data_IF_862308152771
#
_entry.id   IF_862308152771
#
_cell.length_a   1.000
_cell.length_b   1.000
_cell.length_c   1.000
_cell.angle_alpha   90.00
_cell.angle_beta   90.00
_cell.angle_gamma   90.00
#
_symmetry.space_group_name_H-M   'P 1'
#
loop_
_entity.id
_entity.type
_entity.pdbx_description
1 polymer ?
#
# COMPACT_ATOMS: atom_id res chain seq x y z
N UNK A 1 2.29 11.78 12.60
CA UNK A 1 3.43 12.26 12.51
C UNK A 1 4.99 11.20 12.59
N UNK A 2 5.69 10.93 12.10
CA UNK A 2 6.62 9.45 11.72
C UNK A 2 8.02 9.53 11.68
N UNK A 3 8.45 8.77 12.59
CA UNK A 3 9.88 9.25 12.76
C UNK A 3 10.73 7.90 11.96
N UNK A 4 11.54 7.74 10.62
CA UNK A 4 12.42 6.77 10.06
C UNK A 4 13.71 6.21 11.30
N UNK A 5 13.49 5.02 11.98
CA UNK A 5 14.68 3.79 12.02
C UNK A 5 15.64 3.94 11.47
N UNK A 6 16.52 3.76 11.47
CA UNK A 6 18.06 3.19 10.70
C UNK A 6 17.82 3.34 9.33
N UNK A 7 18.44 2.71 8.69
CA UNK A 7 18.19 3.09 7.08
C UNK A 7 19.19 4.67 6.58
N UNK A 8 18.90 4.97 5.38
CA UNK A 8 19.34 6.29 4.83
C UNK A 8 18.48 7.54 5.23
N UNK A 9 19.64 8.22 5.94
CA UNK A 9 19.44 9.22 6.07
C UNK A 9 18.13 9.42 7.51
N UNK A 10 18.20 8.53 8.20
CA UNK A 10 17.01 8.54 9.39
C UNK A 10 16.89 9.35 10.47
N UNK A 11 15.65 10.09 10.56
CA UNK A 11 15.59 11.11 11.81
C UNK A 11 16.00 10.62 13.19
N UNK A 12 15.52 9.59 13.27
CA UNK A 12 16.05 8.71 14.81
C UNK A 12 17.65 8.76 14.67
N UNK A 13 18.61 9.60 15.06
CA UNK A 13 20.09 9.41 15.10
C UNK A 13 20.57 8.91 15.96
N UNK A 14 19.69 7.77 16.86
CA UNK A 14 20.58 7.51 18.08
C UNK A 14 21.44 6.70 17.53
N UNK A 15 22.61 5.75 18.62
CA UNK A 15 23.89 5.53 18.13
C UNK A 15 24.23 5.55 16.99
N UNK A 16 24.27 6.80 16.03
CA UNK A 16 24.46 6.69 15.04
C UNK A 16 26.14 6.77 14.79
N UNK A 17 26.84 7.45 15.39
CA UNK A 17 28.37 7.02 15.64
C UNK A 17 29.26 5.68 16.19
N UNK A 18 28.13 5.12 16.73
CA UNK A 18 28.64 3.45 16.88
C UNK A 18 28.52 2.62 15.56
N UNK A 19 27.04 2.85 14.71
CA UNK A 19 26.93 2.27 13.56
C UNK A 19 26.12 0.83 13.83
N UNK A 20 25.89 0.56 15.16
CA UNK A 20 25.76 -0.65 16.25
C UNK A 20 24.01 -0.87 15.92
N UNK A 21 23.67 -1.59 14.73
CA UNK A 21 22.10 -1.97 14.82
C UNK A 21 21.93 -3.05 15.97
N UNK A 22 22.62 -3.51 16.54
CA UNK A 22 22.12 -4.22 17.64
C UNK A 22 22.02 -3.93 18.99
N UNK A 23 22.10 -2.58 19.33
CA UNK A 23 21.86 -1.39 20.41
C UNK A 23 20.72 -0.76 20.33
N UNK A 24 20.52 -0.26 18.82
CA UNK A 24 19.04 0.29 18.61
C UNK A 24 17.48 -0.71 18.49
N UNK A 25 18.80 -2.34 18.15
CA UNK A 25 17.31 -2.85 18.20
C UNK A 25 16.97 -3.47 19.65
N UNK A 26 17.87 -3.06 20.51
CA UNK A 26 17.63 -3.61 22.53
C UNK A 26 16.89 -2.71 22.66
N UNK A 27 17.02 -1.45 22.45
CA UNK A 27 16.53 -0.22 22.72
C UNK A 27 15.31 -0.39 22.18
N UNK A 28 14.46 -0.68 21.69
CA UNK A 28 13.30 -0.89 20.41
C UNK A 28 12.44 -2.12 20.93
N UNK A 29 13.63 -3.40 21.11
CA UNK A 29 12.82 -4.67 21.01
C UNK A 29 12.96 -5.51 22.05
N UNK A 30 14.18 -4.71 23.12
CA UNK A 30 14.31 -5.38 24.47
C UNK A 30 13.53 -5.41 25.48
N UNK A 31 13.67 -6.06 26.63
CA UNK A 31 13.36 -6.28 27.66
C UNK A 31 12.64 -5.06 28.19
N UNK A 32 13.46 -3.62 28.49
CA UNK A 32 13.26 -2.99 28.58
C UNK A 32 12.62 -1.91 27.88
N UNK A 33 12.24 -1.63 26.48
CA UNK A 33 11.66 -0.91 25.72
C UNK A 33 10.42 -0.80 26.08
N UNK A 34 10.00 0.49 26.27
CA UNK A 34 8.19 1.24 26.27
C UNK A 34 7.57 0.53 25.45
N UNK A 35 7.93 -0.01 24.10
CA UNK A 35 7.20 -0.43 23.20
C UNK A 35 7.03 -1.49 23.51
N UNK A 36 7.21 -2.39 24.45
CA UNK A 36 6.95 -3.51 24.60
C UNK A 36 5.40 -3.82 25.60
N UNK A 37 4.67 -4.06 24.99
CA UNK A 37 3.63 -3.48 25.84
C UNK A 37 3.26 -5.12 26.84
N UNK A 38 3.61 -6.40 26.36
CA UNK A 38 3.14 -7.57 27.22
C UNK A 38 4.42 -8.28 27.16
N UNK A 39 4.72 -8.85 28.16
CA UNK A 39 6.02 -10.02 28.30
C UNK A 39 5.64 -11.02 27.23
N UNK A 40 6.81 -11.32 26.36
CA UNK A 40 6.72 -12.31 25.24
C UNK A 40 5.74 -11.82 24.19
N UNK A 41 5.04 -10.85 23.51
CA UNK A 41 4.21 -10.37 22.72
C UNK A 41 5.94 -9.55 21.83
N UNK A 42 5.78 -9.82 19.89
CA UNK A 42 6.27 -9.84 19.08
C UNK A 42 5.75 -7.63 19.65
N UNK A 43 7.44 -7.34 19.20
CA UNK A 43 6.74 -5.73 18.89
C UNK A 43 6.83 -5.48 17.31
N UNK A 44 5.77 -4.38 17.41
CA UNK A 44 4.78 -3.77 16.57
C UNK A 44 5.81 -2.65 15.97
N UNK A 45 5.88 -2.45 14.75
CA UNK A 45 6.67 -1.14 13.51
C UNK A 45 5.90 -1.05 13.16
N UNK A 46 6.04 0.73 12.49
CA UNK A 46 5.24 0.54 10.96
C UNK A 46 6.39 0.58 9.72
N UNK A 47 5.88 -0.12 8.97
CA UNK A 47 6.24 -0.98 7.44
C UNK A 47 5.91 0.76 6.56
N UNK A 48 6.66 1.34 6.16
CA UNK A 48 6.50 2.40 5.09
C UNK A 48 6.50 1.97 3.97
N UNK A 49 6.10 2.37 2.66
CA UNK A 49 6.60 2.23 1.58
C UNK A 49 6.22 3.35 0.59
N UNK A 50 7.12 4.35 0.05
CA UNK A 50 7.05 5.60 -0.81
C UNK A 50 6.59 4.62 -1.92
N UNK A 51 6.48 5.93 -2.87
CA UNK A 51 5.72 5.92 -4.00
C UNK A 51 7.13 5.10 -5.11
N UNK A 52 8.18 5.60 -4.82
CA UNK A 52 9.59 5.29 -5.34
C UNK A 52 9.78 3.73 -5.05
N UNK A 53 9.40 3.40 -4.25
CA UNK A 53 9.32 1.92 -3.68
C UNK A 53 9.88 1.78 -2.44
N UNK A 54 10.60 2.75 -2.62
CA UNK A 54 11.93 2.61 -0.59
C UNK A 54 10.95 2.25 0.37
N UNK A 55 11.64 1.39 1.23
CA UNK A 55 10.77 0.99 2.82
C UNK A 55 11.73 1.83 3.70
N UNK A 56 10.75 1.73 4.66
CA UNK A 56 11.34 2.43 6.00
C UNK A 56 10.75 1.91 7.09
N UNK A 57 11.55 1.75 8.71
CA UNK A 57 10.58 1.42 9.76
C UNK A 57 10.43 2.74 10.12
N UNK A 58 9.41 3.06 11.16
CA UNK A 58 9.12 4.46 11.26
C UNK A 58 8.36 3.51 12.90
N UNK A 59 8.57 5.02 13.74
CA UNK A 59 7.98 4.77 15.06
C UNK A 59 6.91 5.89 14.97
N UNK A 60 5.99 6.40 15.48
CA UNK A 60 4.93 6.98 15.59
C UNK A 60 5.55 8.10 16.81
N UNK A 61 5.26 10.13 16.56
CA UNK A 61 5.84 10.89 17.76
C UNK A 61 5.90 10.19 19.23
N UNK A 62 4.63 9.82 19.40
CA UNK A 62 4.25 8.61 20.78
C UNK A 62 5.48 8.23 21.57
N UNK A 63 5.32 6.71 20.25
CA UNK A 63 6.19 6.15 20.57
C UNK A 63 7.98 6.27 21.29
N UNK A 64 8.25 7.68 19.92
CA UNK A 64 10.06 8.25 20.24
C UNK A 64 9.24 9.09 21.53
N UNK A 65 8.34 9.51 22.04
CA UNK A 65 8.41 10.32 23.24
C UNK A 65 8.89 9.32 24.18
N UNK A 66 8.46 8.26 23.98
CA UNK A 66 8.13 7.40 25.63
C UNK A 66 9.73 6.88 25.69
N UNK A 67 10.25 6.59 24.34
CA UNK A 67 11.57 6.40 24.52
C UNK A 67 12.32 7.01 25.22
N UNK A 68 12.52 8.49 24.51
CA UNK A 68 13.07 9.38 24.94
C UNK A 68 12.99 9.84 26.56
N UNK A 69 12.02 10.11 27.45
CA UNK A 69 11.57 10.08 27.98
C UNK A 69 11.88 9.10 28.99
N UNK A 70 12.14 7.45 28.89
CA UNK A 70 12.55 6.77 29.67
C UNK A 70 13.73 6.49 29.36
N UNK A 71 14.43 6.65 28.36
CA UNK A 71 15.77 5.75 28.61
C UNK A 71 16.45 7.81 28.42
N UNK A 72 16.87 8.59 29.05
CA UNK A 72 17.44 9.95 29.26
C UNK A 72 18.81 10.15 28.14
N UNK A 73 19.49 9.14 27.49
CA UNK A 73 20.83 9.25 27.22
C UNK A 73 20.13 9.24 25.23
N UNK A 74 18.68 9.15 25.40
CA UNK A 74 18.24 8.83 23.86
C UNK A 74 17.97 10.81 23.59
N UNK A 75 18.61 11.23 22.54
CA UNK A 75 18.22 12.46 22.43
C UNK A 75 17.25 12.85 21.06
N UNK A 76 16.14 13.92 21.60
CA UNK A 76 15.08 13.98 20.80
C UNK A 76 15.28 14.47 19.07
N UNK A 77 14.79 13.59 18.30
CA UNK A 77 14.98 13.48 16.80
C UNK A 77 15.15 15.45 16.19
N UNK A 78 15.96 15.66 15.72
CA UNK A 78 15.90 16.88 15.00
C UNK A 78 15.93 16.81 13.68
N UNK A 79 15.56 15.82 13.21
CA UNK A 79 14.73 16.12 11.39
C UNK A 79 13.61 15.98 11.44
N UNK A 80 12.84 16.81 10.55
CA UNK A 80 11.42 17.02 10.30
C UNK A 80 11.35 15.63 10.39
N UNK A 81 9.80 15.49 10.81
CA UNK A 81 8.86 14.11 10.77
C UNK A 81 8.32 13.99 9.31
N UNK A 82 8.26 12.31 9.37
CA UNK A 82 7.31 12.32 7.83
C UNK A 82 5.30 12.73 8.41
N UNK A 83 5.12 12.96 7.54
CA UNK A 83 3.59 12.50 7.10
C UNK A 83 3.27 11.43 6.62
N UNK A 84 1.94 10.55 7.34
CA UNK A 84 1.53 9.99 6.28
C UNK A 84 1.11 9.71 4.79
N UNK A 85 1.24 10.81 4.53
CA UNK A 85 0.87 11.16 3.30
C UNK A 85 2.02 11.16 2.09
N UNK A 86 3.58 10.87 2.46
CA UNK A 86 4.37 10.81 2.55
C UNK A 86 5.20 9.44 1.81
N UNK A 87 4.16 8.55 2.33
CA UNK A 87 3.93 6.92 1.85
C UNK A 87 2.51 6.66 0.94
N UNK A 88 3.08 5.94 0.60
CA UNK A 88 2.34 5.04 -0.72
C UNK A 88 1.03 3.83 0.20
N UNK A 89 1.69 3.37 1.42
CA UNK A 89 1.46 2.47 2.20
C UNK A 89 1.62 2.73 3.55
N UNK A 90 1.18 2.34 4.80
CA UNK A 90 2.15 2.21 6.34
C UNK A 90 1.21 0.88 6.60
N UNK A 91 1.84 -0.05 7.02
CA UNK A 91 1.56 -1.29 7.26
C UNK A 91 1.84 -1.78 8.70
N UNK A 92 1.70 -2.41 9.69
CA UNK A 92 2.21 -3.37 10.72
C UNK A 92 3.21 -4.75 10.26
N UNK A 93 4.20 -4.46 11.00
CA UNK A 93 5.25 -4.92 11.11
C UNK A 93 5.46 -5.48 12.16
N UNK A 94 5.92 -6.94 12.64
CA UNK A 94 6.52 -7.82 13.40
C UNK A 94 7.41 -8.05 13.72
N UNK A 95 8.28 -7.85 15.25
CA UNK A 95 9.77 -8.87 15.32
C UNK A 95 9.45 -9.27 16.63
N UNK A 96 9.79 -10.78 16.16
CA UNK A 96 9.49 -11.34 17.95
C UNK A 96 11.01 -11.69 18.96
N UNK A 97 12.00 -10.97 18.18
CA UNK A 97 13.15 -11.04 18.93
C UNK A 97 14.01 -9.69 18.01
N UNK A 98 15.04 -9.55 19.34
CA UNK A 98 16.35 -8.15 18.74
C UNK A 98 17.04 -8.72 17.96
N UNK A 99 16.97 -9.98 17.52
CA UNK A 99 17.89 -10.31 16.41
C UNK A 99 17.03 -10.26 15.01
N UNK A 100 15.81 -10.55 14.84
CA UNK A 100 15.26 -10.00 13.56
C UNK A 100 15.21 -9.02 13.43
N UNK A 101 15.08 -7.93 14.09
CA UNK A 101 14.79 -6.56 13.89
C UNK A 101 16.66 -5.89 13.40
N UNK A 102 17.52 -6.29 14.41
CA UNK A 102 18.46 -5.95 13.95
C UNK A 102 18.96 -6.62 12.32
N UNK A 103 18.49 -7.40 11.81
CA UNK A 103 18.66 -8.26 10.57
C UNK A 103 18.46 -7.46 9.70
N UNK A 104 16.90 -7.05 9.75
CA UNK A 104 15.82 -5.92 8.83
C UNK A 104 17.02 -4.56 9.30
N UNK A 105 17.29 -4.14 10.09
CA UNK A 105 18.04 -2.67 10.59
C UNK A 105 19.45 -2.88 9.34
N UNK A 106 20.09 -3.98 9.23
CA UNK A 106 21.18 -4.16 8.79
C UNK A 106 20.75 -4.10 7.17
N UNK A 107 19.95 -4.66 6.90
CA UNK A 107 19.04 -4.72 5.50
C UNK A 107 18.83 -3.22 4.97
N UNK A 108 18.56 -2.59 5.84
CA UNK A 108 18.15 -1.09 5.43
C UNK A 108 19.16 -0.13 5.14
N UNK A 109 20.84 -0.76 6.21
CA UNK A 109 21.71 0.22 6.19
C UNK A 109 22.07 0.56 5.03
N UNK A 110 22.64 1.72 4.03
CA UNK A 110 23.24 1.95 2.93
C UNK A 110 24.35 1.44 3.01
N UNK A 111 25.28 0.95 1.65
CA UNK A 111 26.59 0.78 1.87
C UNK A 111 27.52 1.87 1.92
N UNK A 112 28.87 1.64 2.19
CA UNK A 112 29.55 3.08 2.12
C UNK A 112 30.08 3.50 0.94
N UNK A 113 29.72 4.62 0.10
CA UNK A 113 29.50 4.69 -1.11
C UNK A 113 29.59 6.08 -0.99
N UNK A 114 29.85 7.09 -2.33
CA UNK A 114 29.91 8.60 -2.48
C UNK A 114 28.89 8.60 -3.07
N UNK A 115 27.86 8.12 -3.35
CA UNK A 115 26.44 8.29 -3.59
C UNK A 115 25.09 9.06 -2.92
N UNK A 116 24.93 10.21 -3.70
CA UNK A 116 23.67 10.97 -2.59
C UNK A 116 22.02 10.16 -2.62
N UNK A 117 22.32 8.85 -2.74
CA UNK A 117 20.98 7.96 -2.79
C UNK A 117 21.53 6.89 -2.18
N UNK A 118 19.95 6.76 -1.79
CA UNK A 118 19.97 5.43 -0.79
C UNK A 118 20.59 4.13 -1.72
N UNK A 119 21.33 3.46 -0.97
CA UNK A 119 21.81 2.21 -1.41
C UNK A 119 21.94 0.36 -0.72
N UNK A 120 21.12 0.53 0.55
CA UNK A 120 20.56 -0.21 1.10
C UNK A 120 20.22 -1.35 0.55
N UNK A 121 20.32 -2.22 0.86
CA UNK A 121 20.21 -4.13 0.09
C UNK A 121 18.80 -3.91 -0.22
N UNK A 122 17.52 -3.30 0.59
CA UNK A 122 16.39 -3.16 0.53
C UNK A 122 15.60 -2.28 0.06
N UNK A 123 16.30 -1.52 -0.13
CA UNK A 123 16.13 -0.37 -1.26
C UNK A 123 16.89 0.32 -2.50
N UNK A 124 17.52 -0.93 -2.93
CA UNK A 124 18.65 -1.19 -4.04
C UNK A 124 18.02 -1.03 -5.42
N UNK A 125 17.58 -0.03 -6.12
CA UNK A 125 16.91 -0.45 -7.49
C UNK A 125 15.45 0.63 -7.23
N UNK A 126 14.93 0.72 -6.27
CA UNK A 126 13.88 2.00 -6.35
C UNK A 126 14.88 3.27 -6.50
N UNK A 127 14.68 3.39 -7.68
CA UNK A 127 15.37 4.65 -7.89
C UNK A 127 14.22 5.89 -8.60
N UNK A 128 13.75 5.37 -9.16
CA UNK A 128 12.79 6.30 -10.53
C UNK A 128 11.92 5.29 -10.88
N UNK A 129 10.66 6.05 -10.17
CA UNK A 129 8.85 5.66 -10.69
C UNK A 129 8.23 5.28 -9.50
N UNK A 130 7.38 4.26 -10.31
CA UNK A 130 5.46 4.20 -9.84
C UNK A 130 6.24 2.88 -9.29
N UNK A 131 7.62 2.47 -8.12
CA UNK A 131 7.98 0.84 -8.19
C UNK A 131 7.31 1.02 -6.73
N UNK A 132 6.68 1.61 -5.81
CA UNK A 132 6.05 1.30 -4.41
C UNK A 132 4.49 1.04 -4.79
N UNK A 133 4.04 1.53 -5.89
CA UNK A 133 2.54 1.11 -6.28
C UNK A 133 2.19 -0.46 -5.82
N UNK A 134 2.80 -1.34 -6.77
CA UNK A 134 2.45 -2.52 -6.32
C UNK A 134 2.59 -3.33 -5.15
N UNK A 135 3.73 -2.96 -4.08
CA UNK A 135 4.29 -2.94 -3.10
C UNK A 135 3.44 -2.81 -2.09
N UNK A 136 2.83 -1.07 -2.05
CA UNK A 136 2.00 -0.90 -1.62
C UNK A 136 0.47 -1.69 -1.46
N UNK A 137 -0.03 -2.02 -2.80
CA UNK A 137 -1.15 -2.48 -2.61
C UNK A 137 -0.89 -3.91 -1.60
N UNK A 138 0.09 -4.56 -2.08
CA UNK A 138 -0.06 -5.66 -1.48
C UNK A 138 0.06 -5.80 0.40
N UNK A 139 0.56 -4.45 0.54
CA UNK A 139 0.58 -3.81 1.94
C UNK A 139 -0.73 -3.28 2.30
N UNK A 140 -1.69 -2.71 1.38
CA UNK A 140 -2.94 -2.46 1.47
C UNK A 140 -3.49 -3.50 1.90
N UNK A 141 -3.52 -4.84 1.55
CA UNK A 141 -3.99 -5.94 1.76
C UNK A 141 -3.92 -6.98 2.97
N UNK A 142 -3.03 -6.21 3.36
CA UNK A 142 -2.34 -6.22 4.98
C UNK A 142 -2.92 -5.56 6.04
N UNK A 143 -3.19 -4.45 5.47
CA UNK A 143 -4.49 -3.47 6.42
C UNK A 143 -5.49 -3.93 6.79
N UNK A 144 -6.02 -4.17 5.09
CA UNK A 144 -7.65 -4.47 5.24
C UNK A 144 -7.96 -5.46 5.81
N UNK A 145 -6.98 -6.74 6.24
CA UNK A 145 -7.22 -7.93 6.46
C UNK A 145 -7.25 -7.30 8.10
N UNK A 146 -6.05 -6.55 8.71
CA UNK A 146 -6.37 -6.00 10.36
C UNK A 146 -7.60 -5.78 10.51
N UNK A 147 -8.27 -4.52 9.46
CA UNK A 147 -8.98 -3.66 9.53
C UNK A 147 -10.20 -4.65 10.24
N UNK A 148 -11.02 -5.29 9.06
CA UNK A 148 -11.79 -6.48 9.44
C UNK A 148 -11.59 -7.16 10.00
N UNK A 149 -10.19 -7.50 11.26
CA UNK A 149 -10.34 -8.54 12.06
C UNK A 149 -10.31 -7.53 13.38
N UNK A 150 -10.49 -6.51 13.61
CA UNK A 150 -10.48 -5.05 14.86
C UNK A 150 -8.85 -5.36 15.20
N UNK A 151 -7.63 -6.03 14.52
CA UNK A 151 -6.75 -5.88 15.06
C UNK A 151 -5.87 -5.26 15.15
N UNK A 152 -5.98 -3.71 14.10
CA UNK A 152 -5.03 -2.35 14.43
C UNK A 152 -5.40 -1.34 15.09
N UNK A 153 -4.45 -0.66 15.33
CA UNK A 153 -5.11 0.88 15.70
C UNK A 153 -4.76 1.87 14.69
N UNK A 154 -5.83 1.81 13.56
CA UNK A 154 -6.06 3.02 12.49
C UNK A 154 -5.15 4.48 12.46
N UNK A 155 -5.32 4.85 13.76
CA UNK A 155 -4.79 6.47 13.41
C UNK A 155 -3.52 6.50 13.33
N UNK A 156 -2.82 4.88 14.23
CA UNK A 156 -1.10 4.61 13.88
C UNK A 156 -0.94 4.55 12.35
N UNK A 157 -1.77 4.26 11.20
CA UNK A 157 -1.44 3.85 10.06
C UNK A 157 -2.42 4.51 9.45
N UNK A 158 -2.88 5.98 9.80
CA UNK A 158 -3.19 7.43 9.03
C UNK A 158 -4.55 6.99 8.65
N UNK A 159 -5.18 6.10 9.07
CA UNK A 159 -6.69 6.02 8.79
C UNK A 159 -7.54 6.58 9.98
N UNK A 160 -8.54 7.36 9.49
CA UNK A 160 -9.73 7.70 10.18
C UNK A 160 -11.32 6.79 10.86
N UNK A 161 -10.81 6.11 9.95
CA UNK A 161 -12.61 5.42 9.83
C UNK A 161 -12.55 3.80 8.98
N UNK A 162 -13.33 3.18 9.99
CA UNK A 162 -13.82 1.81 9.88
C UNK A 162 -15.41 1.61 9.36
N UNK A 163 -15.60 2.45 9.44
CA UNK A 163 -17.61 2.68 9.75
C UNK A 163 -17.58 1.13 7.73
N UNK A 164 -17.44 1.46 7.32
CA UNK A 164 -17.19 0.43 5.95
C UNK A 164 -17.14 -0.60 5.98
N UNK A 165 -16.37 -1.33 7.32
CA UNK A 165 -16.60 -2.43 7.72
C UNK A 165 -17.53 -3.35 7.38
N UNK A 166 -18.47 -2.39 8.00
CA UNK A 166 -19.92 -3.36 8.69
C UNK A 166 -20.52 -3.46 7.45
N UNK A 167 -20.33 -2.93 6.00
CA UNK A 167 -21.58 -3.00 4.93
C UNK A 167 -20.43 -3.61 3.83
N UNK A 168 -19.44 -3.58 4.08
CA UNK A 168 -18.34 -4.51 3.03
C UNK A 168 -18.50 -5.34 2.44
N UNK A 169 -18.30 -5.41 1.03
CA UNK A 169 -18.47 -7.11 1.10
C UNK A 169 -17.17 -7.59 -0.02
N UNK A 170 -16.59 -8.63 -0.10
CA UNK A 170 -15.36 -8.84 -0.84
C UNK A 170 -15.65 -10.15 -1.86
N UNK A 171 -15.56 -10.20 -2.78
CA UNK A 171 -16.43 -10.56 -3.57
C UNK A 171 -15.13 -11.35 -4.95
N UNK A 172 -15.55 -12.42 -5.35
CA UNK A 172 -14.14 -12.91 -6.32
C UNK A 172 -15.64 -13.20 -7.67
N UNK A 173 -14.60 -12.87 -8.56
CA UNK A 173 -14.86 -12.92 -10.19
C UNK A 173 -14.43 -13.57 -10.80
N UNK A 174 -14.51 -14.63 -11.34
CA UNK A 174 -13.66 -15.61 -12.25
C UNK A 174 -14.36 -16.20 -13.71
N UNK A 175 -14.06 -16.11 -14.64
CA UNK A 175 -14.57 -16.53 -15.82
C UNK A 175 -13.39 -16.99 -16.64
N UNK A 176 -12.97 -17.67 -17.57
CA UNK A 176 -12.48 -18.48 -18.89
C UNK A 176 -13.27 -17.75 -20.09
N UNK A 177 -12.19 -17.49 -20.97
CA UNK A 177 -12.49 -17.31 -22.17
C UNK A 177 -11.85 -18.36 -23.15
N UNK A 178 -12.15 -18.25 -23.97
CA UNK A 178 -11.79 -18.88 -25.71
C UNK A 178 -10.12 -19.08 -25.55
N UNK A 179 -9.89 -20.40 -25.63
CA UNK A 179 -8.07 -20.46 -26.04
C UNK A 179 -7.67 -19.26 -27.20
N UNK A 180 -6.29 -18.99 -27.04
CA UNK A 180 -5.90 -18.17 -27.98
C UNK A 180 -5.90 -18.68 -29.02
N UNK A 181 -5.69 -20.39 -29.08
CA UNK A 181 -5.18 -21.16 -30.51
C UNK A 181 -6.50 -21.37 -31.08
N UNK A 182 -7.69 -21.06 -30.75
CA UNK A 182 -9.25 -21.40 -31.12
C UNK A 182 -9.92 -20.11 -31.62
N UNK A 183 -9.01 -18.83 -30.55
CA UNK A 183 -9.76 -17.67 -31.43
C UNK A 183 -8.36 -16.67 -31.60
N UNK A 184 -8.90 -16.83 -33.51
CA UNK A 184 -8.08 -16.14 -34.38
C UNK A 184 -8.07 -14.56 -34.35
N UNK A 185 -9.48 -14.07 -33.58
CA UNK A 185 -9.32 -12.44 -33.11
C UNK A 185 -8.20 -11.97 -32.61
N UNK A 186 -7.73 -10.69 -33.37
CA UNK A 186 -6.49 -9.91 -32.61
C UNK A 186 -6.45 -9.93 -31.17
N UNK A 187 -4.78 -9.93 -30.53
CA UNK A 187 -5.26 -9.34 -29.37
C UNK A 187 -5.85 -8.30 -28.45
N UNK A 188 -6.04 -7.23 -28.87
CA UNK A 188 -6.69 -5.81 -29.08
C UNK A 188 -7.87 -6.32 -28.70
N UNK A 189 -8.73 -7.02 -30.02
CA UNK A 189 -10.45 -7.41 -29.92
C UNK A 189 -10.89 -8.83 -29.12
N UNK A 190 -9.70 -9.37 -28.76
CA UNK A 190 -10.01 -10.32 -27.51
C UNK A 190 -9.51 -9.52 -26.06
N UNK A 191 -9.01 -8.96 -25.90
CA UNK A 191 -9.21 -7.88 -24.51
C UNK A 191 -10.37 -7.38 -24.74
N UNK A 192 -10.60 -6.11 -25.26
CA UNK A 192 -11.84 -5.35 -25.69
C UNK A 192 -13.10 -6.57 -25.56
N UNK A 193 -13.19 -7.52 -26.07
CA UNK A 193 -14.37 -7.95 -26.09
C UNK A 193 -14.16 -9.91 -25.93
N UNK A 194 -14.21 -10.11 -24.61
CA UNK A 194 -13.32 -11.48 -24.10
C UNK A 194 -14.18 -12.52 -24.66
N UNK A 195 -14.12 -13.31 -25.53
CA UNK A 195 -15.66 -14.51 -25.53
C UNK A 195 -15.52 -15.16 -24.21
N UNK A 196 -16.74 -15.31 -23.52
CA UNK A 196 -16.59 -15.90 -22.13
C UNK A 196 -17.22 -16.75 -22.36
N UNK A 197 -16.50 -18.41 -21.61
CA UNK A 197 -17.08 -19.43 -22.15
C UNK A 197 -18.21 -19.93 -20.92
N UNK A 198 -17.61 -19.56 -19.20
CA UNK A 198 -17.72 -19.63 -18.07
C UNK A 198 -17.61 -18.77 -17.23
N UNK A 199 -18.77 -18.18 -16.04
CA UNK A 199 -18.30 -17.43 -15.28
C UNK A 199 -18.50 -17.84 -13.67
N UNK A 200 -17.35 -17.92 -13.14
CA UNK A 200 -17.92 -18.23 -11.27
C UNK A 200 -17.91 -17.03 -10.53
N UNK A 201 -18.73 -16.80 -9.54
CA UNK A 201 -18.84 -15.76 -8.29
C UNK A 201 -19.02 -16.22 -7.65
N UNK A 202 -18.57 -15.25 -6.44
CA UNK A 202 -18.56 -15.85 -4.96
C UNK A 202 -18.38 -14.75 -3.82
N UNK A 203 -19.12 -14.76 -3.13
CA UNK A 203 -18.62 -13.96 -1.55
C UNK A 203 -17.82 -14.61 -0.41
N UNK A 204 -17.15 -13.70 0.17
CA UNK A 204 -16.62 -14.19 1.49
C UNK A 204 -17.44 -13.95 2.29
N UNK A 205 -17.33 -14.50 3.54
CA UNK A 205 -18.00 -14.62 5.03
C UNK A 205 -16.86 -12.99 5.60
N UNK A 206 -17.64 -12.19 6.03
CA UNK A 206 -16.72 -11.16 6.78
C UNK A 206 -16.92 -11.34 8.39
N UNK A 207 -15.96 -11.30 9.12
CA UNK A 207 -14.45 -10.80 8.69
C UNK A 207 -13.81 -12.42 8.16
N UNK A 208 -14.18 -13.24 8.39
CA UNK A 208 -12.62 -14.55 7.75
C UNK A 208 -12.59 -14.41 6.77
N UNK A 209 -13.21 -13.79 5.70
CA UNK A 209 -12.78 -13.89 4.25
C UNK A 209 -12.94 -15.35 4.07
N UNK A 210 -13.55 -16.53 4.90
CA UNK A 210 -13.91 -17.94 4.41
C UNK A 210 -14.77 -17.29 3.31
N UNK A 211 -14.70 -18.65 2.28
CA UNK A 211 -15.98 -18.65 1.08
C UNK A 211 -17.18 -18.62 1.94
N UNK A 212 -18.67 -18.11 1.53
CA UNK A 212 -19.85 -18.27 1.44
C UNK A 212 -20.06 -18.75 0.45
N UNK A 213 -20.84 -20.47 0.79
CA UNK A 213 -21.49 -21.63 -0.24
C UNK A 213 -22.61 -20.84 -0.88
N UNK A 214 -23.83 -20.40 0.08
CA UNK A 214 -24.85 -19.99 -0.41
C UNK A 214 -24.44 -19.09 -1.27
N UNK A 215 -23.40 -18.08 -1.58
CA UNK A 215 -23.73 -17.00 -3.25
C UNK A 215 -22.66 -17.59 -4.28
N UNK A 216 -21.67 -18.74 -3.46
CA UNK A 216 -20.47 -19.47 -5.21
C UNK A 216 -21.66 -20.33 -5.94
N UNK A 217 -21.77 -19.56 -7.33
CA UNK A 217 -21.99 -19.89 -8.41
C UNK A 217 -21.07 -19.96 -9.45
N UNK A 218 -21.48 -20.99 -10.09
CA UNK A 218 -20.35 -21.21 -11.35
C UNK A 218 -21.33 -21.85 -12.76
N UNK A 219 -21.67 -20.33 -13.15
CA UNK A 219 -22.26 -20.17 -14.42
C UNK A 219 -21.74 -20.99 -15.64
N UNK A 220 -22.37 -21.80 -16.72
CA UNK A 220 -22.09 -22.27 -17.85
C UNK A 220 -23.09 -21.47 -18.69
N UNK A 221 -22.26 -20.66 -19.58
CA UNK A 221 -22.58 -20.22 -20.99
C UNK A 221 -23.51 -21.33 -21.89
N UNK A 222 -24.88 -20.91 -21.86
CA UNK A 222 -26.01 -22.32 -22.36
C UNK A 222 -25.64 -22.75 -24.12
N UNK A 223 -25.12 -21.99 -24.57
CA UNK A 223 -24.47 -21.43 -26.15
C UNK A 223 -22.96 -22.63 -26.44
N UNK A 224 -22.38 -22.38 -24.93
CA UNK A 224 -21.27 -23.35 -24.67
C UNK A 224 -21.45 -24.91 -24.17
N UNK A 225 -22.97 -25.02 -23.85
CA UNK A 225 -23.08 -26.66 -23.00
C UNK A 225 -22.26 -27.94 -23.65
N UNK A 226 -21.93 -28.07 -25.00
CA UNK A 226 -21.79 -29.03 -25.98
C UNK A 226 -19.95 -28.93 -26.00
N UNK A 227 -19.44 -28.08 -25.50
CA UNK A 227 -17.75 -28.31 -26.17
C UNK A 227 -17.73 -29.34 -24.89
N UNK A 228 -18.10 -30.31 -23.80
CA UNK A 228 -17.73 -30.78 -22.69
C UNK A 228 -17.49 -32.19 -23.69
N UNK A 229 -18.21 -32.18 -25.33
CA UNK A 229 -18.29 -33.77 -25.65
C UNK A 229 -17.67 -34.33 -26.32
N UNK A 230 -16.31 -33.99 -26.65
CA UNK A 230 -15.27 -34.54 -26.71
C UNK A 230 -14.52 -35.81 -26.12
N UNK A 231 -14.53 -36.56 -26.85
CA UNK A 231 -13.98 -37.76 -25.83
C UNK A 231 -12.86 -37.57 -24.85
N UNK A 232 -12.73 -37.83 -23.60
CA UNK A 232 -11.55 -38.27 -22.88
C UNK A 232 -11.58 -36.85 -22.11
N UNK A 233 -12.74 -35.79 -22.31
CA UNK A 233 -12.48 -34.48 -21.55
C UNK A 233 -13.68 -33.95 -20.81
N UNK A 234 -13.75 -34.63 -19.30
CA UNK A 234 -15.09 -34.44 -18.55
C UNK A 234 -14.54 -33.01 -17.80
N UNK A 235 -15.81 -31.90 -17.71
CA UNK A 235 -15.68 -30.75 -16.47
C UNK A 235 -16.04 -31.45 -15.67
N UNK A 236 -15.02 -30.95 -14.39
CA UNK A 236 -15.29 -31.51 -12.82
C UNK A 236 -16.68 -30.45 -12.10
N UNK A 237 -17.76 -31.17 -11.31
CA UNK A 237 -18.39 -30.71 -10.69
C UNK A 237 -17.91 -29.75 -10.21
N UNK A 238 -18.51 -28.75 -9.97
CA UNK A 238 -18.37 -27.20 -8.85
C UNK A 238 -18.75 -28.21 -7.01
N UNK A 239 -17.55 -28.03 -6.09
CA UNK A 239 -17.34 -28.53 -5.44
C UNK A 239 -17.79 -28.13 -4.33
N UNK A 240 -18.04 -26.35 -4.64
CA UNK A 240 -17.88 -25.21 -3.60
C UNK A 240 -19.57 -24.26 -3.77
N UNK A 241 -20.45 -24.50 -3.97
CA UNK A 241 -21.87 -24.23 -4.20
C UNK A 241 -22.33 -24.67 -5.88
N UNK A 242 -23.44 -23.88 -6.62
CA UNK A 242 -24.33 -24.16 -7.48
C UNK A 242 -23.43 -24.31 -8.50
N UNK A 243 -24.36 -24.58 -9.99
CA UNK A 243 -23.63 -25.01 -10.94
C UNK A 243 -25.40 -24.36 -12.03
N UNK A 244 -25.38 -23.32 -12.44
CA UNK A 244 -26.21 -23.21 -13.61
C UNK A 244 -25.94 -22.93 -14.98
N UNK A 245 -26.90 -23.15 -15.74
CA UNK A 245 -26.43 -23.16 -16.98
C UNK A 245 -27.50 -22.04 -17.87
N UNK A 246 -27.23 -20.76 -18.41
CA UNK A 246 -27.73 -19.97 -18.62
C UNK A 246 -27.73 -19.61 -20.24
N UNK A 247 -28.57 -18.72 -20.64
CA UNK A 247 -28.21 -17.97 -22.21
C UNK A 247 -27.24 -16.91 -21.29
N UNK A 248 -27.39 -16.30 -22.12
CA UNK A 248 -26.36 -15.09 -21.88
C UNK A 248 -26.68 -13.51 -21.59
N UNK A 249 -27.86 -13.19 -22.37
CA UNK A 249 -28.98 -12.10 -21.80
C UNK A 249 -28.91 -12.14 -20.28
N UNK A 250 -29.38 -13.92 -19.94
CA UNK A 250 -30.05 -14.58 -18.37
C UNK A 250 -28.69 -13.82 -17.63
N UNK A 251 -27.37 -14.21 -17.91
CA UNK A 251 -26.06 -14.06 -17.45
C UNK A 251 -25.78 -12.68 -17.18
N UNK A 252 -25.81 -11.97 -18.34
CA UNK A 252 -26.06 -10.33 -18.46
C UNK A 252 -26.84 -9.44 -17.32
N UNK A 253 -28.42 -10.37 -17.39
CA UNK A 253 -29.17 -9.08 -16.34
C UNK A 253 -28.83 -10.00 -14.69
N UNK A 254 -28.56 -10.72 -14.45
CA UNK A 254 -27.88 -11.38 -12.86
C UNK A 254 -26.78 -10.88 -12.40
N UNK A 255 -25.85 -10.14 -13.25
CA UNK A 255 -24.94 -9.41 -13.19
C UNK A 255 -24.89 -8.10 -12.37
N UNK A 256 -25.92 -7.62 -14.00
CA UNK A 256 -26.21 -6.23 -13.39
C UNK A 256 -26.97 -6.09 -12.08
N UNK A 257 -27.69 -7.25 -11.50
CA UNK A 257 -28.84 -6.93 -10.79
C UNK A 257 -27.62 -7.37 -9.15
N UNK A 258 -26.78 -8.13 -9.43
CA UNK A 258 -25.96 -8.38 -8.29
C UNK A 258 -25.00 -6.81 -8.41
N UNK A 259 -24.09 -6.40 -9.33
CA UNK A 259 -23.90 -5.03 -8.68
C UNK A 259 -24.51 -3.90 -8.39
N UNK A 260 -25.83 -4.01 -9.34
CA UNK A 260 -26.80 -2.77 -8.90
C UNK A 260 -27.19 -2.75 -7.19
N UNK A 261 -27.33 -4.10 -7.19
CA UNK A 261 -27.61 -4.32 -5.10
C UNK A 261 -26.64 -3.62 -4.46
N UNK A 262 -25.34 -3.61 -5.12
CA UNK A 262 -23.95 -2.93 -4.25
C UNK A 262 -23.61 -1.32 -4.76
N UNK A 263 -24.93 -1.06 -5.62
CA UNK A 263 -23.98 0.61 -5.55
C UNK A 263 -24.00 1.64 -3.99
N UNK A 264 -24.33 1.13 -3.07
CA UNK A 264 -24.81 2.04 -1.76
C UNK A 264 -23.39 1.57 -1.11
N UNK A 265 -22.83 0.30 -1.21
CA UNK A 265 -21.86 0.03 -0.27
C UNK A 265 -20.54 0.08 -0.79
N UNK A 266 -19.23 0.01 -0.52
CA UNK A 266 -17.74 -0.83 -0.60
C UNK A 266 -18.07 -2.06 -1.09
N UNK A 267 -17.73 -2.65 -2.38
CA UNK A 267 -16.66 -3.90 -2.97
C UNK A 267 -15.72 -3.95 -3.18
N UNK A 268 -15.32 -5.03 -2.54
CA UNK A 268 -13.78 -5.26 -3.31
C UNK A 268 -14.24 -6.62 -3.69
N UNK A 269 -13.53 -6.31 -4.99
CA UNK A 269 -13.57 -7.44 -6.09
C UNK A 269 -12.83 -8.07 -6.27
N UNK A 270 -12.09 -9.27 -6.31
CA UNK A 270 -10.78 -9.83 -6.15
C UNK A 270 -10.70 -10.88 -7.91
N UNK A 271 -9.77 -9.73 -8.74
CA UNK A 271 -10.14 -10.48 -10.31
C UNK A 271 -8.70 -10.93 -10.61
N UNK A 272 -8.64 -11.85 -11.77
CA UNK A 272 -7.50 -11.77 -12.37
C UNK A 272 -7.23 -10.87 -13.91
N UNK A 273 -6.33 -10.38 -14.00
CA UNK A 273 -6.45 -9.62 -15.32
C UNK A 273 -7.47 -8.03 -15.26
N UNK A 274 -6.91 -7.44 -14.47
CA UNK A 274 -7.95 -6.33 -13.89
C UNK A 274 -8.73 -5.58 -15.50
N UNK A 275 -7.53 -5.70 -16.62
CA UNK A 275 -8.38 -4.71 -17.83
C UNK A 275 -9.19 -5.93 -18.40
N UNK A 276 -8.89 -6.99 -18.56
CA UNK A 276 -9.85 -7.98 -19.28
C UNK A 276 -11.19 -8.27 -18.86
N UNK A 277 -10.87 -8.25 -17.00
CA UNK A 277 -12.21 -8.47 -16.15
C UNK A 277 -12.99 -7.87 -16.18
N UNK A 278 -12.66 -6.31 -16.95
CA UNK A 278 -13.53 -4.85 -16.61
C UNK A 278 -13.89 -4.80 -18.37
N UNK A 279 -13.64 -5.09 -18.93
CA UNK A 279 -14.64 -5.65 -20.56
C UNK A 279 -14.82 -6.87 -20.40
N UNK A 280 -14.92 -7.61 -19.60
CA UNK A 280 -15.84 -8.95 -19.38
C UNK A 280 -17.09 -8.30 -18.73
N UNK A 281 -16.78 -7.78 -17.71
CA UNK A 281 -18.23 -6.96 -17.02
C UNK A 281 -18.76 -6.03 -17.50
N UNK A 282 -18.02 -5.08 -18.27
CA UNK A 282 -18.63 -4.37 -19.60
C UNK A 282 -19.91 -4.68 -20.07
N UNK A 283 -19.36 -5.80 -21.01
CA UNK A 283 -20.14 -6.68 -21.86
C UNK A 283 -21.08 -7.54 -21.52
N UNK A 284 -21.29 -7.41 -20.30
CA UNK A 284 -22.24 -8.06 -19.31
C UNK A 284 -23.29 -6.79 -18.78
N UNK A 285 -23.01 -5.35 -19.39
CA UNK A 285 -23.72 -4.14 -19.13
C UNK A 285 -23.53 -3.56 -17.79
N UNK A 286 -22.49 -3.92 -16.80
CA UNK A 286 -21.95 -3.72 -15.64
C UNK A 286 -21.42 -2.57 -15.87
N UNK A 287 -21.38 -1.05 -15.22
CA UNK A 287 -21.14 -0.04 -15.31
C UNK A 287 -19.43 -0.36 -14.32
N UNK A 288 -18.82 -0.52 -15.47
CA UNK A 288 -17.30 -0.21 -14.60
C UNK A 288 -16.15 0.91 -14.33
N UNK A 289 -16.69 2.33 -14.80
CA UNK A 289 -16.14 3.31 -14.77
C UNK A 289 -15.73 4.24 -13.55
N UNK A 290 -16.29 3.30 -12.53
CA UNK A 290 -16.33 4.08 -10.96
C UNK A 290 -15.01 3.12 -10.28
N UNK A 291 -15.11 1.85 -10.89
CA UNK A 291 -14.18 0.51 -10.36
C UNK A 291 -12.57 1.39 -10.43
N UNK A 292 -11.71 1.33 -9.26
CA UNK A 292 -10.17 1.45 -8.79
C UNK A 292 -9.79 -0.18 -8.64
N UNK A 293 -8.49 0.13 -8.79
CA UNK A 293 -7.63 -1.39 -9.21
C UNK A 293 -6.99 -1.42 -7.86
N UNK A 294 -7.51 -0.60 -6.97
CA UNK A 294 -6.48 -0.97 -5.34
C UNK A 294 -7.30 -0.57 -4.38
N UNK A 295 -6.83 -0.96 -3.00
CA UNK A 295 -7.95 -0.94 -2.00
C UNK A 295 -7.30 0.84 -1.16
N UNK A 296 -6.44 1.19 -1.82
CA UNK A 296 -6.05 2.73 -1.71
C UNK A 296 -7.15 3.78 -0.75
N UNK A 297 -7.86 3.84 -2.10
CA UNK A 297 -9.17 4.53 -1.98
C UNK A 297 -10.09 4.47 -0.71
N UNK A 298 -10.21 3.44 -0.96
CA UNK A 298 -10.88 2.23 0.64
C UNK A 298 -10.11 2.89 1.93
N UNK A 299 -8.76 2.52 1.76
CA UNK A 299 -7.76 3.31 3.03
C UNK A 299 -8.31 4.27 3.66
N UNK A 300 -7.46 5.22 2.56
CA UNK A 300 -7.22 6.22 2.86
C UNK A 300 -8.52 7.39 2.69
N UNK A 301 -9.16 7.58 3.36
CA UNK A 301 -10.40 8.49 3.12
C UNK A 301 -9.67 9.68 2.71
N UNK A 302 -10.75 9.90 1.86
CA UNK A 302 -11.20 11.00 0.92
C UNK A 302 -11.02 12.58 1.56
N UNK A 303 -9.73 13.16 1.45
CA UNK A 303 -9.41 14.45 2.46
C UNK A 303 -10.33 15.17 2.08
N UNK A 304 -10.95 15.33 0.35
CA UNK A 304 -11.35 16.46 -0.41
C UNK A 304 -12.64 17.13 -0.04
N UNK A 305 -12.96 16.53 1.05
CA UNK A 305 -14.68 17.49 1.48
C UNK A 305 -14.25 18.65 2.66
N UNK A 306 -13.44 18.18 3.06
CA UNK A 306 -12.99 19.43 4.50
C UNK A 306 -11.66 20.08 4.54
N UNK A 307 -11.49 20.60 3.63
CA UNK A 307 -10.92 22.20 3.95
C UNK A 307 -11.65 22.95 4.01
N UNK A 308 -10.97 22.81 5.72
CA UNK A 308 -11.68 24.18 6.46
C UNK A 308 -11.64 25.31 5.48
N UNK A 309 -12.69 26.21 5.19
CA UNK A 309 -12.98 27.38 4.87
C UNK A 309 -11.83 28.14 5.62
N UNK A 310 -10.79 28.56 4.58
CA UNK A 310 -9.36 29.56 5.02
C UNK A 310 -9.94 30.90 5.29
N UNK A 311 -10.46 31.24 6.58
CA UNK A 311 -11.09 32.22 7.52
C UNK A 311 -9.73 33.01 6.89
N UNK A 312 -10.08 34.18 5.92
CA UNK A 312 -9.10 35.21 5.62
C UNK A 312 -8.90 36.12 6.91
N UNK A 313 -8.85 35.84 7.78
CA UNK A 313 -8.60 36.71 9.05
C UNK A 313 -7.08 36.53 9.44
N UNK A 314 -6.30 37.04 8.31
CA UNK A 314 -5.02 38.22 8.27
C UNK A 314 -5.37 39.12 7.72
N UNK A 315 -5.63 40.04 9.03
CA UNK A 315 -5.50 41.33 9.74
C UNK A 315 -3.94 42.15 8.50
N UNK A 316 -4.32 42.75 7.46
CA UNK A 316 -3.84 43.39 6.91
C UNK A 316 -2.44 44.18 7.64
N UNK A 317 -2.93 45.14 9.00
CA UNK A 317 -2.08 45.94 9.88
C UNK A 317 -1.14 45.68 10.33
N UNK A 318 -0.60 44.27 10.02
CA UNK A 318 0.84 43.89 10.46
C UNK A 318 2.08 43.85 9.98
N UNK A 319 2.11 44.21 8.65
CA UNK A 319 3.44 44.94 8.12
C UNK A 319 3.36 46.36 8.19
N UNK A 320 4.25 46.70 9.44
CA UNK A 320 4.88 47.94 9.06
C UNK A 320 5.75 48.30 10.38
N UNK A 321 7.20 48.73 9.98
CA UNK A 321 8.29 49.07 11.05
C UNK A 321 9.27 47.93 11.43
N UNK A 322 10.21 47.77 10.57
CA UNK A 322 11.28 48.33 10.74
C UNK A 322 12.43 48.39 9.44
N UNK A 323 12.29 49.85 9.20
CA UNK A 323 13.79 50.32 8.37
C UNK A 323 15.09 49.59 8.49
N UNK A 324 15.73 49.48 7.50
CA UNK A 324 16.71 50.00 7.04
C UNK A 324 17.96 50.60 7.85
N UNK A 325 19.27 49.01 8.01
CA UNK A 325 20.44 50.03 8.13
C UNK A 325 21.03 48.95 7.45
N UNK A 326 21.82 49.83 6.42
CA UNK A 326 23.62 49.21 6.39
C UNK A 326 23.66 48.23 5.03
N UNK A 327 23.25 48.98 3.79
CA UNK A 327 24.46 48.39 2.31
C UNK A 327 25.07 48.05 2.98
N UNK A 328 26.22 47.33 3.06
CA UNK A 328 28.11 47.16 2.58
C UNK A 328 28.33 46.34 1.30
N UNK A 329 28.93 46.80 0.41
CA UNK A 329 29.24 45.80 -0.16
C UNK A 329 30.12 44.89 -0.02
N UNK A 330 29.84 43.83 -0.61
CA UNK A 330 31.10 42.58 -0.36
C UNK A 330 32.29 42.75 -1.10
N UNK A 331 33.39 42.75 -0.84
CA UNK A 331 34.60 42.88 -0.63
C UNK A 331 34.71 41.24 -1.37
N UNK A 332 35.18 41.51 -2.50
CA UNK A 332 36.11 40.33 -3.17
C UNK A 332 37.08 39.96 -2.82
N UNK A 333 37.78 38.81 -2.41
CA UNK A 333 38.84 38.45 -1.77
C UNK A 333 39.38 37.98 -3.76
N UNK A 334 40.16 38.97 -3.98
CA UNK A 334 41.36 38.20 -5.02
C UNK A 334 42.35 37.77 -4.45
N UNK A 335 42.72 36.36 -5.18
CA UNK A 335 43.57 35.35 -5.31
C UNK A 335 44.20 35.17 -6.40
N UNK A 336 45.22 35.69 -7.23
CA UNK A 336 46.14 35.76 -7.71
C UNK A 336 46.59 34.45 -8.27
N UNK A 337 47.27 33.81 -9.61
CA UNK A 337 47.43 33.37 -10.17
C UNK A 337 49.01 32.58 -10.25
N UNK A 338 49.28 31.62 -9.20
CA UNK A 338 50.54 31.49 -9.88
C UNK A 338 51.05 29.64 -9.73
N UNK A 339 51.55 29.40 -10.70
CA UNK A 339 52.77 28.28 -11.00
C UNK A 339 52.32 26.89 -11.43
N UNK A 340 52.22 26.90 -12.36
CA UNK A 340 53.14 26.24 -13.45
C UNK A 340 54.17 25.03 -12.34
N UNK A 341 53.94 23.33 -12.44
CA UNK A 341 55.34 22.46 -13.01
C UNK A 341 54.32 21.64 -13.75
N UNK A 342 55.20 21.42 -14.69
CA UNK A 342 55.29 20.72 -16.23
C UNK A 342 56.77 19.81 -15.79
N UNK A 343 56.36 18.33 -15.50
CA UNK A 343 57.15 17.21 -15.41
C UNK A 343 57.51 16.27 -16.72
N UNK A 344 58.56 16.09 -17.12
CA UNK A 344 59.39 15.38 -18.17
C UNK A 344 58.85 14.00 -17.74
#
# INVERSE_FOLDING_TARGET
MLYQLGGYRPQLQWHQHTYDNRILAEEIAGPGSPLHNRHNAPIELILGIRISGTTHLLLTHDEVSGLCRRNRNLPWPRGRPFLSSDFESLSPIYFNTVEELTNLLDKLKPKKTKQDFDTSTLNKGFRDGNAGLLRGAFEHGRIFYKVLHQSIDLQKYGMRDSSWTRSIRVCSFVFNTQHILFDGRSTQDRLRYPRVLDIAFAEAKIPSLELDPSTATYIIKAENRTLNKSKGFFRLPFAHGTTDTLPEHEISNRFQDIFQSYQDRPMVLLVYEEELTKNALKNLGVPTEAFTADLKHLLEKMEEDQKPPISSSRDPRNYNIKKEEDHKPLISPSRDPRKYTIKK
#
